data_IF_236904994782
#
_entry.id   IF_236904994782
#
_cell.length_a   1.000
_cell.length_b   1.000
_cell.length_c   1.000
_cell.angle_alpha   90.00
_cell.angle_beta   90.00
_cell.angle_gamma   90.00
#
_symmetry.space_group_name_H-M   'P 1'
#
loop_
_entity.id
_entity.type
_entity.pdbx_description
1 polymer ?
#
# COMPACT_ATOMS: atom_id res chain seq x y z
N UNK A 1 20.80 -11.42 -24.90
CA UNK A 1 20.65 -10.94 -23.28
C UNK A 1 20.15 -9.58 -23.24
N UNK A 2 20.68 -8.65 -24.16
CA UNK A 2 20.54 -6.99 -24.47
C UNK A 2 19.06 -6.53 -24.37
N UNK A 3 18.50 -7.28 -25.37
CA UNK A 3 17.21 -7.15 -26.26
C UNK A 3 15.67 -7.38 -25.30
N UNK A 4 15.86 -7.87 -24.38
CA UNK A 4 14.80 -8.69 -23.21
C UNK A 4 14.58 -7.56 -22.33
N UNK A 5 16.17 -6.83 -21.71
CA UNK A 5 15.68 -6.10 -20.87
C UNK A 5 15.22 -4.80 -21.20
N UNK A 6 15.78 -4.26 -22.66
CA UNK A 6 15.49 -3.44 -23.43
C UNK A 6 14.05 -2.81 -23.95
N UNK A 7 13.42 -4.03 -24.12
CA UNK A 7 11.81 -4.16 -24.50
C UNK A 7 11.21 -3.69 -22.81
N UNK A 8 11.66 -4.31 -21.58
CA UNK A 8 11.01 -4.23 -20.54
C UNK A 8 10.68 -2.90 -19.80
N UNK A 9 11.86 -2.01 -20.10
CA UNK A 9 12.18 -1.12 -20.17
C UNK A 9 11.66 -0.18 -21.00
N UNK A 10 11.33 -0.41 -22.54
CA UNK A 10 10.12 0.26 -23.22
C UNK A 10 8.81 0.25 -22.50
N UNK A 11 8.24 -1.23 -22.47
CA UNK A 11 7.30 -1.38 -21.73
C UNK A 11 6.66 -0.54 -20.39
N UNK A 12 7.99 -0.25 -19.66
CA UNK A 12 7.54 0.37 -18.20
C UNK A 12 7.08 1.73 -18.62
N UNK A 13 8.62 2.40 -19.31
CA UNK A 13 7.76 4.01 -19.53
C UNK A 13 6.60 4.00 -20.61
N UNK A 14 6.07 2.99 -21.08
CA UNK A 14 4.67 2.99 -21.49
C UNK A 14 3.86 3.28 -20.65
N UNK A 15 3.97 1.95 -19.53
CA UNK A 15 2.72 2.13 -18.65
C UNK A 15 3.13 3.13 -17.54
N UNK A 16 4.58 3.76 -17.35
CA UNK A 16 4.62 5.03 -16.47
C UNK A 16 3.72 6.19 -17.12
N UNK A 17 3.78 6.34 -18.70
CA UNK A 17 3.46 7.47 -19.71
C UNK A 17 1.45 6.92 -19.39
N UNK A 18 1.23 5.82 -19.47
CA UNK A 18 -0.43 5.80 -18.48
C UNK A 18 -0.83 5.86 -18.28
N UNK A 19 -0.40 5.41 -16.86
CA UNK A 19 -0.53 5.75 -15.41
C UNK A 19 -0.40 7.30 -14.99
N UNK A 20 0.29 8.52 -15.48
CA UNK A 20 0.10 9.86 -15.30
C UNK A 20 -0.78 10.58 -16.14
N UNK A 21 -1.73 9.56 -17.26
CA UNK A 21 -3.19 10.03 -17.85
C UNK A 21 -4.03 9.28 -17.62
N UNK A 22 -3.91 8.85 -16.40
CA UNK A 22 -4.68 7.92 -15.56
C UNK A 22 -6.16 9.06 -14.89
N UNK A 23 -7.31 8.98 -15.71
CA UNK A 23 -8.66 9.96 -14.66
C UNK A 23 -8.79 8.84 -13.90
N UNK A 24 -8.77 7.98 -12.87
CA UNK A 24 -9.10 7.54 -11.56
C UNK A 24 -8.09 6.16 -11.39
N UNK A 25 -8.43 5.96 -10.10
CA UNK A 25 -7.35 5.02 -9.06
C UNK A 25 -7.53 3.81 -9.78
N UNK A 26 -8.59 3.36 -10.55
CA UNK A 26 -9.02 2.17 -10.25
C UNK A 26 -7.78 2.05 -12.02
N UNK A 27 -7.75 3.14 -12.94
CA UNK A 27 -7.06 2.83 -14.19
C UNK A 27 -5.34 2.92 -13.39
N UNK A 28 -4.99 3.86 -12.68
CA UNK A 28 -3.97 4.06 -12.25
C UNK A 28 -3.07 2.50 -11.79
N UNK A 29 -4.48 2.31 -10.75
CA UNK A 29 -3.99 0.92 -10.43
C UNK A 29 -3.31 -0.61 -11.76
N UNK A 30 -4.61 -0.05 -12.12
CA UNK A 30 -4.19 -1.41 -13.73
C UNK A 30 -2.57 -0.79 -14.27
N UNK A 31 -2.79 -0.18 -14.55
CA UNK A 31 -1.27 0.52 -15.16
C UNK A 31 -0.13 0.04 -14.10
N UNK A 32 -0.44 0.29 -12.85
CA UNK A 32 0.93 0.22 -12.02
C UNK A 32 0.64 -1.77 -11.96
N UNK A 33 0.03 -2.20 -11.63
CA UNK A 33 0.10 -3.37 -11.56
C UNK A 33 1.00 -4.35 -12.59
N UNK A 34 0.15 -3.94 -13.50
CA UNK A 34 0.91 -4.47 -14.78
C UNK A 34 2.60 -3.62 -15.23
N UNK A 35 2.86 -2.63 -14.54
CA UNK A 35 4.49 -2.20 -14.86
C UNK A 35 4.91 -3.12 -13.33
N UNK A 36 4.48 -3.09 -12.77
CA UNK A 36 5.20 -3.98 -11.24
C UNK A 36 5.41 -5.28 -11.55
N UNK A 37 4.23 -5.95 -12.65
CA UNK A 37 4.66 -7.39 -13.00
C UNK A 37 6.00 -7.60 -14.00
N UNK A 38 6.11 -6.62 -14.57
CA UNK A 38 6.77 -6.32 -15.91
C UNK A 38 8.27 -5.75 -15.70
N UNK A 39 8.23 -5.14 -14.27
CA UNK A 39 9.37 -4.69 -13.51
C UNK A 39 10.56 -5.52 -13.87
N UNK A 40 11.83 -5.51 -14.58
CA UNK A 40 13.14 -6.44 -15.05
C UNK A 40 13.62 -7.26 -13.53
N UNK A 41 14.12 -8.24 -13.80
CA UNK A 41 14.74 -8.91 -12.21
C UNK A 41 15.73 -8.54 -11.50
N UNK A 42 16.19 -7.57 -12.41
CA UNK A 42 17.66 -6.59 -11.25
C UNK A 42 17.27 -5.85 -10.52
N UNK A 43 15.95 -4.98 -11.48
CA UNK A 43 14.76 -4.13 -10.67
C UNK A 43 14.51 -4.30 -9.30
N UNK A 44 13.72 -5.45 -10.06
CA UNK A 44 13.18 -6.46 -8.44
C UNK A 44 14.07 -6.76 -7.46
N UNK A 45 15.14 -7.61 -7.16
CA UNK A 45 16.40 -7.47 -6.59
C UNK A 45 16.36 -6.34 -5.61
N UNK A 46 16.25 -5.16 -5.85
CA UNK A 46 16.39 -4.11 -4.85
C UNK A 46 14.99 -3.83 -4.71
N UNK A 47 14.00 -3.86 -5.08
CA UNK A 47 12.02 -3.59 -4.40
C UNK A 47 11.25 -4.22 -3.91
N UNK A 48 11.83 -5.34 -4.09
CA UNK A 48 11.56 -6.64 -3.46
C UNK A 48 11.58 -6.04 -1.68
N UNK A 49 10.01 -6.85 -1.43
CA UNK A 49 10.20 -6.60 0.45
C UNK A 49 11.20 -7.60 1.19
N UNK A 50 11.39 -8.44 0.98
CA UNK A 50 12.43 -9.24 1.21
C UNK A 50 14.20 -9.80 0.47
N UNK A 51 15.02 -10.54 1.34
CA UNK A 51 16.34 -10.50 0.39
C UNK A 51 16.31 -11.56 -0.27
N UNK A 52 17.06 -11.62 -1.36
CA UNK A 52 17.21 -12.64 -2.24
C UNK A 52 17.00 -13.58 -2.15
N UNK A 53 17.18 -14.30 -1.37
CA UNK A 53 16.83 -16.43 -1.02
C UNK A 53 15.21 -15.97 -1.27
N UNK A 54 14.61 -15.09 -0.87
CA UNK A 54 13.22 -15.35 -0.79
C UNK A 54 12.61 -14.80 -2.25
N UNK A 55 13.35 -13.97 -2.90
CA UNK A 55 12.98 -13.83 -4.50
C UNK A 55 13.30 -14.71 -5.33
N UNK A 56 14.54 -15.48 -5.26
CA UNK A 56 14.75 -16.20 -5.98
C UNK A 56 13.54 -17.22 -5.63
N UNK A 57 13.00 -17.60 -4.72
CA UNK A 57 12.08 -19.08 -4.36
C UNK A 57 10.55 -18.52 -5.24
N UNK A 58 10.42 -17.02 -4.90
CA UNK A 58 9.04 -16.48 -5.12
C UNK A 58 8.67 -15.36 -5.25
N UNK A 59 9.58 -14.70 -6.00
CA UNK A 59 9.82 -13.33 -6.67
C UNK A 59 8.65 -13.15 -7.71
N UNK A 60 8.38 -14.50 -8.42
CA UNK A 60 7.34 -14.22 -9.60
C UNK A 60 5.72 -14.14 -8.77
N UNK A 61 5.42 -14.75 -7.75
CA UNK A 61 4.23 -14.44 -7.27
C UNK A 61 3.68 -13.07 -6.55
N UNK A 62 4.75 -12.56 -5.80
CA UNK A 62 4.86 -11.53 -5.22
C UNK A 62 4.91 -10.50 -6.53
N UNK A 63 5.37 -10.32 -7.40
CA UNK A 63 5.33 -9.64 -8.75
C UNK A 63 3.84 -8.96 -9.09
N UNK A 64 3.11 -10.28 -8.45
CA UNK A 64 1.27 -10.29 -9.25
C UNK A 64 0.56 -9.60 -8.19
N UNK A 65 1.25 -9.63 -6.85
CA UNK A 65 0.92 -9.24 -5.61
C UNK A 65 0.50 -7.55 -5.67
N UNK A 66 -0.48 -7.40 -5.78
CA UNK A 66 -0.91 -5.89 -5.90
C UNK A 66 -2.19 -5.21 -4.86
N UNK A 67 -1.91 -4.79 -4.00
CA UNK A 67 -2.72 -4.09 -2.70
C UNK A 67 -3.24 -2.73 -2.96
N UNK A 68 -4.43 -2.68 -3.83
CA UNK A 68 -5.03 -1.47 -3.63
C UNK A 68 -5.34 -0.70 -3.17
N UNK A 69 -5.51 0.67 -2.34
CA UNK A 69 -5.78 1.37 -1.46
C UNK A 69 -6.71 2.85 -1.88
N UNK A 70 -6.79 3.83 -1.14
CA UNK A 70 -7.59 4.83 -1.03
C UNK A 70 -8.45 5.31 -0.13
N UNK A 71 -9.65 5.88 -0.76
CA UNK A 71 -10.83 6.25 0.40
C UNK A 71 -11.07 5.70 0.95
N UNK A 72 -11.73 6.05 2.50
CA UNK A 72 -11.96 4.65 3.85
C UNK A 72 -13.70 4.73 3.43
N UNK A 73 -14.03 5.96 2.62
CA UNK A 73 -15.59 5.27 2.90
C UNK A 73 -16.17 4.64 1.68
N UNK A 74 -15.62 4.63 0.30
CA UNK A 74 -15.90 4.07 -0.90
C UNK A 74 -15.06 3.29 -1.40
N UNK A 75 -15.66 2.04 -2.32
CA UNK A 75 -14.93 1.66 -2.96
C UNK A 75 -13.58 2.41 -4.11
N UNK A 76 -12.84 1.77 -4.35
CA UNK A 76 -11.91 2.57 -5.11
C UNK A 76 -12.24 3.05 -6.79
N UNK A 77 -12.83 1.66 -7.46
CA UNK A 77 -13.97 1.89 -8.77
C UNK A 77 -15.10 3.03 -8.41
N UNK A 78 -15.56 3.07 -6.96
CA UNK A 78 -16.62 4.23 -7.25
C UNK A 78 -15.95 5.35 -6.73
N UNK A 79 -14.55 5.73 -6.84
CA UNK A 79 -13.98 7.11 -6.50
C UNK A 79 -14.37 8.03 -7.28
N UNK A 80 -15.75 8.75 -7.27
CA UNK A 80 -15.59 10.02 -7.88
C UNK A 80 -15.30 11.51 -7.73
N UNK A 81 -15.22 11.72 -6.42
CA UNK A 81 -14.84 12.64 -5.91
C UNK A 81 -13.39 12.74 -5.44
N UNK A 82 -12.90 14.01 -6.05
CA UNK A 82 -11.43 14.42 -5.72
C UNK A 82 -11.46 15.59 -4.66
N UNK A 83 -10.51 15.62 -3.53
CA UNK A 83 -10.45 16.43 -2.16
C UNK A 83 -10.74 15.35 -0.90
N UNK A 84 -9.74 14.83 -0.43
CA UNK A 84 -9.20 14.61 0.84
C UNK A 84 -8.78 14.88 1.82
N UNK A 85 -9.56 14.95 2.76
CA UNK A 85 -9.04 16.04 4.16
C UNK A 85 -7.40 15.54 4.68
N UNK A 86 -7.52 14.14 4.95
CA UNK A 86 -6.21 13.49 5.13
C UNK A 86 -5.77 12.30 4.59
N UNK A 87 -4.77 12.41 4.02
CA UNK A 87 -4.01 11.36 3.48
C UNK A 87 -3.08 10.71 4.28
N UNK A 88 -3.62 9.44 5.00
CA UNK A 88 -2.62 8.52 5.74
C UNK A 88 -1.70 8.27 4.95
N UNK A 89 -0.47 7.89 5.05
CA UNK A 89 0.95 6.89 4.02
C UNK A 89 1.72 5.76 4.79
N UNK A 90 1.62 5.06 4.43
CA UNK A 90 2.36 3.91 5.14
C UNK A 90 3.56 3.30 4.52
N UNK A 91 4.21 2.37 4.94
CA UNK A 91 5.12 1.73 4.04
C UNK A 91 4.75 0.46 3.00
N UNK A 92 3.84 -0.52 3.60
CA UNK A 92 3.55 -1.58 2.56
C UNK A 92 2.66 -2.36 3.34
N UNK A 93 1.61 -2.60 3.50
CA UNK A 93 0.35 -3.69 3.91
C UNK A 93 1.18 -5.03 4.20
N UNK A 94 0.75 -5.28 5.54
CA UNK A 94 0.76 -6.78 6.04
C UNK A 94 0.06 -7.85 4.85
N UNK A 95 0.65 -8.40 4.31
CA UNK A 95 -0.10 -9.36 3.19
C UNK A 95 0.87 -10.73 3.77
N UNK A 96 1.31 -10.71 5.10
CA UNK A 96 2.00 -12.08 5.17
C UNK A 96 1.11 -13.38 5.09
N UNK A 97 -0.24 -13.18 5.86
CA UNK A 97 -0.90 -14.46 5.61
C UNK A 97 -1.65 -15.04 4.33
N UNK A 98 -1.61 -14.13 3.50
CA UNK A 98 -2.03 -14.33 1.81
C UNK A 98 -0.90 -14.76 1.20
N UNK A 99 0.32 -14.32 1.01
CA UNK A 99 1.73 -14.81 0.95
C UNK A 99 1.72 -16.20 1.72
N UNK A 100 1.78 -16.87 3.09
CA UNK A 100 1.82 -17.64 3.36
C UNK A 100 0.77 -18.62 3.38
N UNK A 101 -0.43 -18.37 2.81
CA UNK A 101 -1.63 -19.49 2.38
C UNK A 101 -1.05 -19.74 0.95
N UNK A 102 -0.07 -18.67 0.05
CA UNK A 102 0.15 -18.84 -1.35
C UNK A 102 1.14 -19.93 -1.70
N UNK A 103 2.16 -19.68 -0.40
CA UNK A 103 3.46 -20.70 -0.53
C UNK A 103 2.94 -21.76 0.03
N UNK A 104 2.06 -21.82 1.29
CA UNK A 104 1.70 -23.35 2.11
C UNK A 104 0.61 -24.07 0.91
N UNK A 105 -0.03 -23.61 -0.23
CA UNK A 105 -0.67 -24.47 -0.63
C UNK A 105 1.05 -24.89 -2.15
N UNK A 106 1.58 -23.80 -2.34
CA UNK A 106 2.92 -24.73 -2.86
C UNK A 106 4.03 -25.66 -2.37
N UNK A 107 3.80 -25.94 -1.00
CA UNK A 107 4.98 -26.68 -0.19
C UNK A 107 3.89 -27.71 -0.02
N UNK A 108 2.81 -27.74 0.04
CA UNK A 108 1.91 -29.18 0.09
C UNK A 108 1.18 -29.41 -1.58
N UNK A 109 1.67 -28.25 -2.22
CA UNK A 109 1.68 -28.81 -3.74
C UNK A 109 2.93 -29.73 -4.32
N UNK A 110 4.07 -28.98 -4.07
CA UNK A 110 5.28 -29.63 -4.16
C UNK A 110 5.51 -31.78 -3.98
N UNK A 111 4.51 -31.63 -2.69
CA UNK A 111 4.31 -32.79 -2.08
C UNK A 111 2.73 -33.17 -2.96
N UNK A 112 2.17 -33.06 -3.13
CA UNK A 112 0.93 -33.43 -3.44
C UNK A 112 0.85 -33.68 -5.05
N UNK A 113 1.36 -33.18 -5.90
CA UNK A 113 1.68 -32.78 -6.99
C UNK A 113 2.14 -34.09 -8.11
N UNK A 114 2.61 -35.59 -6.94
CA UNK A 114 2.97 -36.59 -7.20
C UNK A 114 2.00 -37.49 -7.24
N UNK A 115 0.83 -37.26 -6.37
CA UNK A 115 -0.07 -38.20 -6.43
C UNK A 115 -1.49 -38.13 -6.49
N UNK A 116 -1.78 -36.29 -6.77
CA UNK A 116 -3.40 -36.33 -7.25
C UNK A 116 -3.58 -35.34 -8.43
N UNK A 117 -3.79 -35.93 -9.47
CA UNK A 117 -4.82 -35.77 -10.69
C UNK A 117 -5.94 -36.49 -10.16
N UNK A 118 -7.22 -35.27 -9.98
CA UNK A 118 -8.19 -35.42 -9.96
C UNK A 118 -8.38 -35.20 -8.35
N UNK A 119 -8.87 -33.77 -7.89
CA UNK A 119 -10.58 -33.46 -7.75
C UNK A 119 -10.63 -32.39 -7.02
N UNK A 120 -11.87 -31.84 -8.08
CA UNK A 120 -12.42 -30.54 -7.38
C UNK A 120 -12.20 -29.20 -7.20
N UNK A 121 -12.73 -28.16 -8.33
CA UNK A 121 -13.08 -27.34 -8.38
C UNK A 121 -13.93 -26.47 -6.73
N UNK A 122 -13.62 -26.04 -6.82
CA UNK A 122 -12.94 -25.06 -5.31
C UNK A 122 -13.68 -23.64 -5.81
N UNK A 123 -15.14 -23.49 -5.90
CA UNK A 123 -15.66 -22.43 -6.20
C UNK A 123 -14.84 -20.76 -5.56
N UNK A 124 -14.52 -20.03 -6.94
CA UNK A 124 -14.24 -18.99 -6.75
C UNK A 124 -14.80 -17.80 -5.40
N UNK A 125 -14.92 -17.86 -4.56
CA UNK A 125 -14.88 -16.63 -3.52
C UNK A 125 -13.79 -15.58 -4.30
N UNK A 126 -15.02 -14.62 -5.01
CA UNK A 126 -13.66 -13.40 -5.43
C UNK A 126 -13.07 -12.89 -4.44
N UNK A 127 -11.83 -13.11 -4.43
CA UNK A 127 -11.08 -12.35 -3.29
C UNK A 127 -10.77 -11.11 -3.16
N UNK A 128 -11.20 -10.66 -2.18
CA UNK A 128 -10.72 -9.10 -1.89
C UNK A 128 -10.73 -7.79 -2.97
N UNK A 129 -12.31 -7.60 -3.01
CA UNK A 129 -11.61 -6.35 -3.91
C UNK A 129 -11.74 -4.92 -3.09
N UNK A 130 -11.81 -5.33 -2.17
CA UNK A 130 -11.76 -4.20 -1.48
C UNK A 130 -10.39 -3.82 -0.37
N UNK A 131 -10.36 -2.63 -0.31
CA UNK A 131 -8.80 -1.74 0.35
C UNK A 131 -9.19 -2.51 1.85
N UNK A 132 -8.17 -3.03 2.65
CA UNK A 132 -8.54 -3.52 4.14
C UNK A 132 -8.19 -2.63 5.10
N UNK A 133 -8.09 -0.98 5.11
CA UNK A 133 -8.10 -0.59 5.75
C UNK A 133 -10.07 -0.21 5.58
N UNK A 134 -10.57 0.05 4.66
CA UNK A 134 -11.93 0.41 4.85
C UNK A 134 -12.80 -0.47 5.43
N UNK A 135 -12.36 -2.37 5.04
CA UNK A 135 -12.90 -3.06 6.41
C UNK A 135 -12.47 -2.92 7.37
N UNK A 136 -11.67 -2.27 8.09
CA UNK A 136 -11.46 -1.88 9.24
C UNK A 136 -11.96 -0.82 9.71
N UNK A 137 -12.49 0.31 9.18
CA UNK A 137 -13.21 1.38 9.20
C UNK A 137 -14.67 0.86 8.96
N UNK A 138 -15.06 0.41 8.34
CA UNK A 138 -16.49 -0.28 7.86
C UNK A 138 -17.40 -0.81 9.73
N UNK A 139 -16.45 -1.96 9.23
CA UNK A 139 -16.80 -2.55 10.72
C UNK A 139 -16.78 -1.80 12.12
N UNK A 140 -15.84 -1.22 12.02
CA UNK A 140 -15.93 -0.35 13.57
C UNK A 140 -16.69 0.75 13.62
N UNK A 141 -17.72 1.11 12.30
CA UNK A 141 -18.94 2.04 12.07
C UNK A 141 -20.03 0.93 12.07
N UNK A 142 -20.23 -0.05 11.47
CA UNK A 142 -21.54 -1.15 11.44
C UNK A 142 -21.54 -1.90 12.75
N UNK A 143 -20.60 -2.58 13.02
CA UNK A 143 -20.43 -3.45 14.18
C UNK A 143 -19.95 -3.15 15.91
N UNK A 144 -20.61 -4.01 16.63
CA UNK A 144 -20.32 -3.29 17.95
C UNK A 144 -19.35 -4.29 18.97
N UNK A 145 -18.86 -5.30 17.86
CA UNK A 145 -17.43 -6.30 18.63
C UNK A 145 -16.24 -5.79 18.47
N UNK A 146 -14.85 -6.20 18.42
CA UNK A 146 -13.63 -6.26 18.08
C UNK A 146 -13.25 -6.91 17.07
N UNK A 147 -13.20 -6.02 16.04
CA UNK A 147 -11.67 -6.65 14.78
C UNK A 147 -10.53 -6.77 15.90
N UNK A 148 -10.08 -7.38 15.19
CA UNK A 148 -8.69 -8.20 15.82
C UNK A 148 -7.62 -7.27 16.56
N UNK A 149 -7.13 -7.28 17.68
CA UNK A 149 -6.31 -6.44 18.34
C UNK A 149 -5.44 -5.27 17.62
N UNK A 150 -4.76 -5.69 16.04
CA UNK A 150 -4.43 -4.73 15.20
C UNK A 150 -5.26 -3.55 14.61
N UNK A 151 -6.52 -4.31 13.69
CA UNK A 151 -7.32 -3.24 13.32
C UNK A 151 -8.13 -2.18 14.31
N UNK A 152 -8.17 -3.14 15.84
CA UNK A 152 -8.66 -1.60 16.72
C UNK A 152 -7.73 -0.56 17.11
N UNK A 153 -6.13 -1.10 16.92
CA UNK A 153 -5.16 -0.30 17.03
C UNK A 153 -5.09 0.79 15.86
N UNK A 154 -5.51 0.33 14.26
CA UNK A 154 -5.23 1.20 13.33
C UNK A 154 -6.45 2.01 13.37
N UNK A 155 -7.68 1.70 14.10
CA UNK A 155 -8.48 2.96 14.07
C UNK A 155 -8.38 4.18 15.06
N UNK A 156 -8.14 3.60 16.00
CA UNK A 156 -7.89 4.88 17.33
C UNK A 156 -7.06 5.59 16.76
N UNK A 157 -5.37 4.59 16.57
CA UNK A 157 -4.64 5.82 15.69
C UNK A 157 -5.14 6.67 15.03
N UNK A 158 -5.68 6.71 13.48
CA UNK A 158 -6.13 7.15 12.79
C UNK A 158 -6.85 8.53 13.21
N UNK A 159 -8.53 7.78 13.94
CA UNK A 159 -9.17 8.68 14.48
C UNK A 159 -8.36 9.54 15.48
N UNK A 160 -7.47 9.23 16.14
CA UNK A 160 -7.42 10.10 17.24
C UNK A 160 -6.21 11.18 16.41
N UNK A 161 -5.24 10.57 15.20
CA UNK A 161 -4.39 11.83 13.56
C UNK A 161 -5.82 12.60 13.35
N UNK A 162 -6.89 11.98 13.28
CA UNK A 162 -8.11 13.23 12.77
C UNK A 162 -8.42 14.13 13.43
N UNK A 163 -8.34 13.86 14.46
CA UNK A 163 -9.05 14.70 16.06
C UNK A 163 -7.96 15.93 16.04
N UNK A 164 -6.61 15.47 16.00
CA UNK A 164 -5.47 16.37 15.93
C UNK A 164 -5.19 17.23 14.68
N UNK A 165 -5.66 16.67 13.46
CA UNK A 165 -5.06 17.90 11.94
C UNK A 165 -6.17 18.47 12.24
N UNK A 166 -7.28 18.22 12.99
CA UNK A 166 -8.53 19.31 12.89
C UNK A 166 -8.42 20.86 13.52
N UNK A 167 -7.06 21.19 13.93
CA UNK A 167 -6.85 22.45 13.94
C UNK A 167 -6.00 23.17 13.27
N UNK A 168 -5.43 22.24 11.83
CA UNK A 168 -4.81 23.16 11.06
C UNK A 168 -5.89 22.97 9.54
N UNK A 169 -6.79 21.74 9.78
CA UNK A 169 -7.47 21.61 8.26
C UNK A 169 -8.90 21.66 8.51
N UNK A 170 -9.41 21.89 9.69
CA UNK A 170 -10.61 22.05 10.12
C UNK A 170 -11.77 21.10 10.56
N UNK A 171 -12.85 21.23 10.61
CA UNK A 171 -13.46 19.75 11.02
C UNK A 171 -13.92 18.54 10.21
N UNK A 172 -13.35 17.62 10.11
CA UNK A 172 -13.39 16.39 9.05
C UNK A 172 -13.23 14.57 10.35
N UNK A 173 -14.20 13.98 9.52
CA UNK A 173 -14.41 12.68 10.15
C UNK A 173 -13.48 11.72 9.51
N UNK A 174 -13.21 10.65 10.52
CA UNK A 174 -11.81 9.19 9.49
C UNK A 174 -12.49 9.19 8.08
N UNK A 175 -13.89 8.93 7.79
CA UNK A 175 -14.20 8.29 6.88
C UNK A 175 -14.07 9.12 5.25
N UNK A 176 -14.06 9.97 6.16
CA UNK A 176 -13.90 11.11 4.70
C UNK A 176 -12.02 10.92 4.71
N UNK A 177 -11.14 10.38 4.85
CA UNK A 177 -10.22 10.43 5.06
C UNK A 177 -9.37 9.60 4.04
N UNK A 178 -8.13 9.13 3.54
CA UNK A 178 -7.74 8.53 2.61
C UNK A 178 -6.30 7.71 3.24
N UNK A 179 -6.34 6.56 2.81
CA UNK A 179 -5.19 5.94 3.46
C UNK A 179 -4.18 4.75 1.83
N UNK A 180 -3.02 5.31 1.93
CA UNK A 180 -1.75 4.78 0.82
C UNK A 180 -1.10 4.10 1.94
N UNK A 181 -0.15 3.01 1.14
CA UNK A 181 1.08 1.96 1.09
C UNK A 181 1.74 2.93 -0.52
N UNK A 182 2.83 3.35 -0.06
CA UNK A 182 4.04 3.38 -0.40
C UNK A 182 4.42 2.32 -1.69
N UNK A 183 5.01 0.78 -0.22
CA UNK A 183 4.78 -0.38 -1.66
C UNK A 183 3.83 -0.93 -1.69
N UNK A 184 2.94 -1.02 -2.95
CA UNK A 184 2.10 -1.95 -3.31
C UNK A 184 1.81 -3.16 -3.27
N UNK A 185 3.08 -3.83 -3.38
CA UNK A 185 3.23 -5.71 -3.73
C UNK A 185 2.66 -6.12 -2.43
N UNK A 186 2.79 -5.55 -1.10
CA UNK A 186 2.57 -5.91 0.20
C UNK A 186 3.61 -6.40 0.85
N UNK A 187 3.80 -6.61 2.07
CA UNK A 187 4.40 -6.65 2.86
C UNK A 187 4.54 -8.03 3.94
N UNK A 188 5.41 -7.67 4.96
CA UNK A 188 5.68 -8.23 6.30
C UNK A 188 5.37 -7.25 7.75
N UNK A 189 5.37 -8.10 8.71
CA UNK A 189 5.55 -8.02 10.18
C UNK A 189 6.57 -6.59 10.35
N UNK A 190 7.41 -6.99 9.73
CA UNK A 190 8.77 -5.82 9.51
C UNK A 190 9.17 -5.18 7.75
N UNK A 191 8.97 -4.08 8.13
CA UNK A 191 9.32 -3.88 6.45
C UNK A 191 11.15 -2.91 6.45
N UNK A 192 11.43 -3.37 5.19
CA UNK A 192 13.18 -2.91 4.83
C UNK A 192 13.02 -1.34 4.19
N UNK A 193 13.17 -0.19 4.79
CA UNK A 193 13.23 0.77 4.62
C UNK A 193 14.55 1.12 3.53
N UNK A 194 15.04 0.40 2.99
CA UNK A 194 15.91 0.42 1.94
C UNK A 194 15.25 0.45 0.70
N UNK A 195 14.56 -0.97 0.64
CA UNK A 195 13.93 -1.80 -0.26
C UNK A 195 12.18 -0.88 -0.26
N UNK A 196 11.79 0.07 0.51
CA UNK A 196 10.64 0.63 0.60
C UNK A 196 10.99 2.09 -0.39
N UNK A 197 12.18 2.17 -0.40
CA UNK A 197 12.95 3.58 -0.23
C UNK A 197 13.16 3.47 -2.04
N UNK A 198 13.79 2.28 -2.80
CA UNK A 198 14.26 1.65 -4.01
C UNK A 198 12.81 1.69 -4.58
N UNK A 199 11.46 1.00 -4.18
CA UNK A 199 10.36 0.92 -5.19
C UNK A 199 9.70 2.58 -4.90
N UNK A 200 9.92 3.33 -3.91
CA UNK A 200 9.26 4.64 -4.02
C UNK A 200 10.15 5.57 -5.03
N UNK A 201 11.06 5.22 -5.24
CA UNK A 201 11.96 5.82 -6.74
C UNK A 201 11.43 5.42 -7.79
N UNK A 202 11.08 3.82 -8.47
CA UNK A 202 10.97 3.19 -9.33
C UNK A 202 9.41 3.51 -9.46
N UNK A 203 8.77 3.83 -8.49
CA UNK A 203 7.12 4.21 -8.95
C UNK A 203 6.82 5.50 -8.46
N UNK A 204 7.75 6.53 -8.44
CA UNK A 204 7.69 7.85 -8.10
C UNK A 204 6.46 8.33 -8.87
N UNK A 205 6.19 8.50 -10.29
CA UNK A 205 5.42 8.71 -11.08
C UNK A 205 4.07 8.20 -11.10
N UNK A 206 3.55 6.83 -10.15
CA UNK A 206 2.48 6.36 -9.82
C UNK A 206 2.08 6.72 -8.58
N UNK A 207 3.04 7.21 -7.95
CA UNK A 207 3.01 7.53 -6.69
C UNK A 207 2.34 9.20 -6.59
N UNK A 208 3.34 9.94 -7.29
CA UNK A 208 2.71 11.01 -7.55
C UNK A 208 1.01 11.51 -8.04
N UNK A 209 0.82 10.21 -8.87
CA UNK A 209 -0.43 10.71 -9.44
C UNK A 209 -1.44 9.96 -8.77
N UNK A 210 -1.04 9.46 -7.66
CA UNK A 210 -1.85 8.80 -6.29
C UNK A 210 -2.30 9.71 -6.18
N UNK A 211 -1.48 10.76 -5.72
CA UNK A 211 -1.48 12.09 -4.47
C UNK A 211 -2.60 12.86 -5.26
N UNK A 212 -2.14 12.82 -6.72
CA UNK A 212 -2.62 13.64 -7.60
C UNK A 212 -4.56 13.58 -7.61
N UNK A 213 -4.70 12.16 -8.16
CA UNK A 213 -6.42 11.57 -7.89
C UNK A 213 -6.49 11.44 -6.26
N UNK A 214 -6.24 11.66 -5.38
CA UNK A 214 -6.81 11.78 -4.38
C UNK A 214 -6.82 13.16 -3.86
N UNK A 215 -5.98 13.80 -4.20
CA UNK A 215 -5.58 15.52 -3.81
C UNK A 215 -6.60 16.03 -2.42
N UNK A 216 -5.43 15.57 -1.57
CA UNK A 216 -5.24 15.46 -0.17
C UNK A 216 -5.07 16.68 -0.08
N UNK A 217 -5.68 17.55 1.78
CA UNK A 217 -5.25 18.89 1.96
C UNK A 217 -3.98 18.70 2.98
N UNK A 218 -3.88 17.44 3.63
CA UNK A 218 -2.74 17.40 3.69
C UNK A 218 -2.07 16.36 3.97
N UNK A 219 -0.43 15.35 3.59
CA UNK A 219 -0.45 13.92 4.00
C UNK A 219 0.41 13.51 5.35
N UNK A 220 -0.06 12.68 6.09
CA UNK A 220 0.31 12.45 7.58
C UNK A 220 1.03 10.79 7.20
N UNK A 221 2.46 10.72 7.29
CA UNK A 221 3.32 9.74 7.40
C UNK A 221 3.22 8.84 8.51
N UNK A 222 2.75 7.62 8.64
CA UNK A 222 2.68 6.68 9.82
C UNK A 222 4.15 5.87 9.54
N UNK A 223 5.07 6.41 10.59
CA UNK A 223 5.76 5.97 10.98
C UNK A 223 7.48 6.64 10.35
N UNK A 224 8.53 6.23 10.26
CA UNK A 224 9.31 6.18 9.33
C UNK A 224 9.34 5.47 8.08
N UNK A 225 8.85 6.54 7.11
CA UNK A 225 8.92 5.46 5.65
C UNK A 225 10.05 4.73 5.03
N UNK A 226 10.91 5.00 5.11
CA UNK A 226 12.65 5.24 4.62
C UNK A 226 13.87 5.44 5.21
N UNK A 227 14.75 5.40 5.47
CA UNK A 227 16.19 5.62 5.58
C UNK A 227 16.79 6.55 5.18
N UNK A 228 16.74 7.22 3.85
CA UNK A 228 17.14 8.67 3.31
C UNK A 228 16.24 9.63 3.14
N UNK A 229 14.67 9.59 3.46
CA UNK A 229 14.53 10.68 3.70
C UNK A 229 13.73 10.83 2.00
N UNK A 230 13.66 9.99 1.18
CA UNK A 230 13.89 9.62 -0.49
C UNK A 230 11.47 9.85 -0.35
N UNK A 231 10.94 8.88 0.32
CA UNK A 231 9.23 8.99 0.19
C UNK A 231 9.42 10.27 0.80
N UNK A 232 9.74 11.22 1.52
CA UNK A 232 9.75 12.27 2.26
C UNK A 232 9.56 13.37 1.34
N UNK A 233 10.53 13.26 0.48
CA UNK A 233 10.86 14.41 -0.53
C UNK A 233 9.82 14.09 -1.92
N UNK A 234 9.32 13.07 -2.54
CA UNK A 234 8.34 12.94 -3.13
C UNK A 234 7.15 13.27 -2.99
N UNK A 235 6.60 12.59 -1.47
CA UNK A 235 5.40 13.68 -0.76
C UNK A 235 5.27 15.03 -1.07
N UNK A 236 6.70 15.39 -1.04
CA UNK A 236 6.58 17.36 -0.99
C UNK A 236 6.77 17.68 -2.42
N UNK A 237 6.84 16.45 -3.24
CA UNK A 237 7.04 17.43 -4.59
C UNK A 237 5.62 17.42 -4.94
N UNK A 238 4.44 16.96 -4.42
CA UNK A 238 3.32 17.32 -4.81
C UNK A 238 2.59 18.22 -4.05
N UNK A 239 3.48 18.87 -3.80
CA UNK A 239 2.75 20.26 -2.89
C UNK A 239 2.10 20.59 -2.21
N UNK A 240 1.88 19.40 -1.38
CA UNK A 240 1.13 19.11 -0.08
C UNK A 240 1.51 18.99 1.24
N UNK A 241 0.67 19.81 1.86
CA UNK A 241 1.63 19.71 3.44
C UNK A 241 1.76 18.33 3.90
N UNK A 242 3.20 17.89 4.16
CA UNK A 242 3.42 16.28 4.82
C UNK A 242 4.14 16.21 6.06
N UNK A 243 3.34 16.00 7.04
CA UNK A 243 3.39 15.79 8.49
C UNK A 243 4.17 14.11 9.22
N UNK A 244 4.62 14.27 10.03
CA UNK A 244 4.89 12.85 10.21
C UNK A 244 4.68 12.29 11.74
N UNK A 245 3.88 11.12 11.93
CA UNK A 245 3.39 10.40 12.77
C UNK A 245 4.48 9.52 13.39
N UNK A 246 5.55 9.65 14.24
CA UNK A 246 6.69 9.11 14.51
C UNK A 246 6.69 7.30 14.39
N UNK A 247 5.35 7.40 14.51
CA UNK A 247 5.44 5.86 14.92
C UNK A 247 4.37 4.80 13.86
N UNK A 248 4.29 3.94 13.90
CA UNK A 248 3.31 2.78 13.33
C UNK A 248 1.74 2.26 13.76
N UNK A 249 0.36 2.74 12.93
CA UNK A 249 -0.49 2.58 13.57
C UNK A 249 -0.75 1.23 14.51
N UNK A 250 -0.03 0.35 13.83
CA UNK A 250 -0.37 -1.25 15.35
C UNK A 250 0.73 -0.79 16.36
N UNK A 251 1.08 -0.08 16.37
CA UNK A 251 1.91 0.20 18.08
C UNK A 251 0.88 1.48 18.52
N UNK A 252 0.03 1.75 18.66
CA UNK A 252 -0.47 2.37 18.86
C UNK A 252 -0.87 1.96 20.47
N UNK A 253 -0.87 2.74 21.52
CA UNK A 253 -0.88 3.03 22.97
C UNK A 253 -2.04 4.25 23.42
N UNK A 254 -3.00 4.27 24.23
CA UNK A 254 -2.85 5.47 24.67
C UNK A 254 -2.21 6.36 25.45
N UNK A 255 -1.50 5.61 26.44
CA UNK A 255 -0.50 6.16 27.57
C UNK A 255 0.98 6.72 26.67
N UNK A 256 1.07 5.75 25.17
CA UNK A 256 2.17 6.84 24.62
C UNK A 256 1.47 7.88 23.27
N UNK A 257 0.37 8.77 23.65
CA UNK A 257 -0.22 9.35 22.58
C UNK A 257 0.25 10.61 23.30
N UNK A 258 1.03 10.99 23.60
CA UNK A 258 1.75 12.59 23.83
C UNK A 258 2.67 12.69 22.62
N UNK A 259 1.79 13.77 21.94
CA UNK A 259 1.92 14.67 20.78
C UNK A 259 2.75 15.71 20.88
N UNK A 260 4.05 15.56 20.28
CA UNK A 260 5.13 16.44 19.50
C UNK A 260 4.48 17.12 18.41
N UNK A 261 4.13 18.14 17.96
CA UNK A 261 3.68 18.79 16.83
C UNK A 261 4.19 18.08 15.77
N UNK A 262 3.28 17.55 14.86
CA UNK A 262 3.84 17.02 13.76
C UNK A 262 4.78 17.84 12.82
N UNK A 263 5.93 18.01 13.29
CA UNK A 263 6.95 18.88 12.19
C UNK A 263 6.89 19.13 10.76
N UNK A 264 6.10 20.38 10.65
CA UNK A 264 6.22 21.49 9.53
C UNK A 264 7.58 20.82 9.17
N UNK A 265 8.47 19.81 8.60
CA UNK A 265 9.68 19.78 8.39
C UNK A 265 9.52 20.64 6.90
#
# INVERSE_FOLDING_TARGET
MEGVDDMSKERFEELEKKAQQAGSLKELFEYWKEAQIEESKESCETTFPRGKEFEELYGAEFKKSFKCDGKLNCDVEKTESLNVPILFVCKESNASDEIERMLSSYALHQKAYKELNAREKMESKEWGTNFWMQDVIRWKLYHEAPQGRAGSKYYNCLRTLVKNAQNAIGSCELIDCAYMNINKRGGYNTADKTRIRNYAKKYEKFIEKEIELLDPEIIICCGILDDQGICKKILKSCGKSVYLYKRHPSRYSKDLCNWEKLEEL
#
